data_IF_274211747726
#
_entry.id   IF_274211747726
#
_cell.length_a   1.000
_cell.length_b   1.000
_cell.length_c   1.000
_cell.angle_alpha   90.00
_cell.angle_beta   90.00
_cell.angle_gamma   90.00
#
_symmetry.space_group_name_H-M   'P 1'
#
loop_
_entity.id
_entity.type
_entity.pdbx_description
1 polymer ?
#
# COMPACT_ATOMS: atom_id res chain seq x y z
N UNK A 1 -10.00 -7.06 0.07
CA UNK A 1 -8.83 -6.27 0.79
C UNK A 1 -7.61 -6.58 0.08
N UNK A 2 -7.18 -7.39 0.48
CA UNK A 2 -5.94 -8.01 -0.21
C UNK A 2 -5.46 -7.91 -1.46
N UNK A 3 -6.18 -8.49 -2.55
CA UNK A 3 -6.10 -8.33 -3.85
C UNK A 3 -6.27 -6.99 -4.38
N UNK A 4 -7.11 -5.97 -4.06
CA UNK A 4 -7.25 -4.34 -3.62
C UNK A 4 -5.98 -3.91 -3.75
N UNK A 5 -5.73 -4.22 -2.76
CA UNK A 5 -3.97 -3.45 -1.79
C UNK A 5 -3.33 -3.63 -2.79
N UNK A 6 -2.40 -5.05 -3.58
CA UNK A 6 -1.78 -5.29 -4.50
C UNK A 6 -1.72 -4.61 -5.75
N UNK A 7 -3.65 -4.62 -6.47
CA UNK A 7 -3.62 -3.89 -7.66
C UNK A 7 -3.21 -2.09 -7.41
N UNK A 8 -3.78 -1.80 -6.33
CA UNK A 8 -3.44 -0.70 -6.11
C UNK A 8 -1.28 -0.41 -6.13
N UNK A 9 -1.13 -1.30 -5.66
CA UNK A 9 0.24 -1.14 -5.17
C UNK A 9 1.37 -1.47 -6.80
N UNK A 10 0.54 -2.08 -7.04
CA UNK A 10 1.07 -2.44 -8.54
C UNK A 10 1.04 -1.31 -9.43
N UNK A 11 -0.43 -0.36 -9.21
CA UNK A 11 -0.45 0.70 -10.48
C UNK A 11 0.59 1.70 -10.17
N UNK A 12 0.85 1.96 -9.17
CA UNK A 12 1.65 3.31 -8.68
C UNK A 12 2.91 3.13 -8.95
N UNK A 13 3.66 3.98 -9.60
CA UNK A 13 5.32 3.97 -9.74
C UNK A 13 5.53 4.32 -8.68
N UNK A 14 7.16 4.61 -7.96
CA UNK A 14 7.86 5.17 -7.21
C UNK A 14 8.19 6.86 -7.15
N UNK A 15 8.21 7.05 -8.36
CA UNK A 15 8.31 8.49 -9.06
C UNK A 15 7.54 9.27 -8.27
N UNK A 16 5.60 8.34 -8.59
CA UNK A 16 4.43 9.17 -8.28
C UNK A 16 4.64 9.77 -6.98
N UNK A 17 5.14 8.84 -5.83
CA UNK A 17 5.46 8.96 -4.26
C UNK A 17 6.84 9.02 -3.92
N UNK A 18 7.32 9.96 -4.81
CA UNK A 18 8.95 10.87 -4.70
C UNK A 18 9.40 10.09 -4.00
N UNK A 19 9.71 8.63 -4.30
CA UNK A 19 10.58 7.72 -4.39
C UNK A 19 11.13 7.97 -5.97
N UNK A 20 12.72 7.70 -5.83
CA UNK A 20 13.56 7.20 -6.92
C UNK A 20 13.76 6.01 -7.20
N UNK A 21 13.70 5.56 -8.70
CA UNK A 21 13.67 4.46 -9.08
C UNK A 21 15.34 3.75 -9.24
N UNK A 22 15.26 2.73 -8.31
CA UNK A 22 16.49 2.17 -8.35
C UNK A 22 16.56 1.29 -8.77
N UNK A 23 17.83 0.44 -9.61
CA UNK A 23 18.01 -0.58 -10.21
C UNK A 23 16.75 -1.77 -10.66
N UNK A 24 16.90 -2.86 -10.99
CA UNK A 24 15.98 -3.90 -11.45
C UNK A 24 15.30 -4.60 -10.96
N UNK A 25 14.05 -4.16 -11.06
CA UNK A 25 12.63 -3.82 -10.29
C UNK A 25 11.69 -5.97 -10.84
N UNK A 26 11.40 -6.12 -9.69
CA UNK A 26 10.64 -7.30 -9.74
C UNK A 26 9.40 -7.53 -9.87
N UNK A 27 8.82 -6.13 -9.63
CA UNK A 27 7.38 -6.02 -9.16
C UNK A 27 7.05 -4.63 -10.23
N UNK A 28 6.31 -4.74 -11.11
CA UNK A 28 5.55 -3.34 -11.91
C UNK A 28 5.27 -2.20 -11.47
N UNK A 29 5.06 -1.98 -10.21
CA UNK A 29 5.12 -0.59 -9.20
C UNK A 29 5.82 -0.82 -8.21
N UNK A 30 4.79 -0.60 -7.21
CA UNK A 30 5.71 -0.39 -6.02
C UNK A 30 6.09 -1.42 -5.17
N UNK A 31 7.04 -1.72 -4.50
CA UNK A 31 7.56 -2.43 -3.59
C UNK A 31 6.46 -3.04 -2.08
N UNK A 32 6.34 -3.56 -1.58
CA UNK A 32 6.11 -3.99 -0.44
C UNK A 32 6.21 -2.99 0.58
N UNK A 33 7.77 -3.45 0.79
CA UNK A 33 8.40 -2.40 1.63
C UNK A 33 8.54 -0.91 1.29
N UNK A 34 8.04 -0.19 0.15
CA UNK A 34 7.91 0.88 0.12
C UNK A 34 7.00 1.51 0.40
N UNK A 35 5.64 0.70 0.18
CA UNK A 35 4.23 1.31 0.92
C UNK A 35 4.15 1.38 2.24
N UNK A 36 4.86 0.24 3.18
CA UNK A 36 5.04 0.20 4.39
C UNK A 36 5.80 1.19 5.30
N UNK A 37 7.16 1.67 4.03
CA UNK A 37 7.91 3.07 4.57
C UNK A 37 6.55 4.31 4.25
N UNK A 38 6.13 4.33 3.26
CA UNK A 38 5.35 5.24 3.42
C UNK A 38 3.99 5.74 4.04
N UNK A 39 3.22 4.49 4.26
CA UNK A 39 2.31 4.24 5.60
C UNK A 39 2.81 4.39 6.86
N UNK A 40 4.49 4.21 7.20
CA UNK A 40 5.00 4.31 8.47
C UNK A 40 4.38 3.05 9.36
N UNK A 41 4.82 1.84 8.87
CA UNK A 41 4.12 0.68 9.07
C UNK A 41 5.16 -0.57 8.72
N UNK A 42 5.74 -1.62 9.71
CA UNK A 42 6.19 -2.56 9.31
C UNK A 42 6.16 -3.01 8.05
N UNK A 43 7.15 -3.59 7.60
CA UNK A 43 6.73 -4.32 6.01
C UNK A 43 6.17 -5.60 6.12
N UNK A 44 6.40 -6.50 7.01
CA UNK A 44 5.61 -7.58 7.77
C UNK A 44 4.16 -7.20 7.95
N UNK A 45 3.80 -5.94 8.47
CA UNK A 45 2.98 -5.90 8.80
C UNK A 45 1.84 -5.38 7.55
N UNK A 46 1.96 -4.42 6.82
CA UNK A 46 1.67 -4.76 5.30
C UNK A 46 1.77 -5.45 4.56
N UNK A 47 2.33 -6.67 4.37
CA UNK A 47 2.52 -8.35 4.15
C UNK A 47 1.25 -8.92 4.63
N UNK A 48 0.89 -8.62 5.85
CA UNK A 48 0.10 -9.38 6.50
C UNK A 48 -1.60 -8.96 6.06
N UNK A 49 -1.37 -7.51 6.02
CA UNK A 49 -2.37 -6.41 5.26
C UNK A 49 -2.81 -7.20 4.32
N UNK A 50 -2.22 -6.83 2.92
CA UNK A 50 -2.15 -7.44 1.62
C UNK A 50 -2.61 -8.49 1.43
N UNK A 51 -2.39 -9.75 2.57
CA UNK A 51 -2.55 -11.18 2.44
C UNK A 51 -3.82 -11.08 2.47
N UNK A 52 -4.60 -10.76 3.17
CA UNK A 52 -5.90 -10.64 3.92
C UNK A 52 -5.68 -11.35 5.51
N UNK A 53 -4.33 -11.15 6.37
CA UNK A 53 -4.13 -12.16 7.40
C UNK A 53 -4.33 -10.94 8.41
N UNK A 54 -4.73 -9.71 8.22
CA UNK A 54 -5.24 -8.72 9.47
C UNK A 54 -6.73 -8.45 9.20
N UNK A 55 -6.79 -8.50 11.04
CA UNK A 55 -8.41 -8.86 11.02
C UNK A 55 -9.00 -7.69 11.15
N UNK A 56 -8.25 -6.87 12.06
CA UNK A 56 -8.55 -5.70 12.82
C UNK A 56 -7.68 -4.63 12.18
N UNK A 57 -7.14 -4.03 11.06
CA UNK A 57 -6.54 -3.38 11.28
C UNK A 57 -7.01 -1.58 11.87
N UNK A 58 -6.40 -0.74 12.12
CA UNK A 58 -6.76 0.62 13.01
C UNK A 58 -7.34 1.46 11.75
N UNK A 59 -8.03 2.49 12.21
CA UNK A 59 -8.90 3.54 11.38
C UNK A 59 -7.41 4.36 10.53
N UNK A 60 -6.59 4.35 11.47
CA UNK A 60 -5.45 5.35 11.04
C UNK A 60 -4.38 4.40 10.63
N UNK A 61 -4.28 3.45 10.56
CA UNK A 61 -3.42 2.47 9.57
C UNK A 61 -3.86 2.74 8.15
N UNK A 62 -5.39 2.10 7.71
CA UNK A 62 -5.81 2.23 6.93
C UNK A 62 -6.19 3.92 6.39
N UNK A 63 -5.90 4.55 6.83
CA UNK A 63 -6.05 6.47 6.43
C UNK A 63 -4.33 6.53 5.54
N UNK A 64 -3.46 5.84 6.67
CA UNK A 64 -1.32 6.14 6.25
C UNK A 64 -1.84 5.13 5.05
N UNK A 65 -2.15 4.09 5.21
CA UNK A 65 -2.17 2.72 3.78
C UNK A 65 -2.95 3.81 2.33
N UNK A 66 -3.96 4.45 2.90
CA UNK A 66 -4.81 5.02 1.22
C UNK A 66 -4.12 5.87 1.06
N UNK A 67 -3.01 6.77 1.56
CA UNK A 67 -2.11 8.05 1.12
C UNK A 67 -1.10 7.51 0.67
N UNK A 68 -0.62 6.70 1.33
CA UNK A 68 1.07 5.71 0.67
C UNK A 68 0.18 5.19 -0.96
N UNK A 69 -1.13 5.09 -0.72
CA UNK A 69 -1.55 4.22 -2.27
C UNK A 69 -1.86 5.43 -3.31
N UNK A 70 -1.55 6.63 -2.79
CA UNK A 70 -2.52 7.38 -3.45
C UNK A 70 -4.08 7.42 -3.62
N UNK A 71 -4.81 6.78 -3.46
CA UNK A 71 -6.36 6.28 -3.07
C UNK A 71 -6.75 7.02 -3.20
N UNK A 72 -8.55 7.97 -4.17
CA UNK A 72 -9.03 8.26 -4.00
C UNK A 72 -10.26 8.11 -3.09
N UNK A 73 -11.13 8.89 -2.58
CA UNK A 73 -12.15 9.09 -1.44
C UNK A 73 -12.85 7.70 -1.60
N UNK A 74 -13.02 7.37 -2.57
CA UNK A 74 -13.95 6.03 -3.06
C UNK A 74 -13.37 5.03 -2.63
N UNK A 75 -12.04 4.68 -3.81
CA UNK A 75 -11.27 3.82 -3.48
C UNK A 75 -10.66 3.46 -1.27
N UNK A 76 -10.93 4.82 -0.51
CA UNK A 76 -10.63 4.82 0.77
C UNK A 76 -11.57 4.20 1.79
N UNK A 77 -12.68 4.74 0.82
CA UNK A 77 -13.86 4.06 1.38
C UNK A 77 -13.97 2.48 1.35
N UNK A 78 -13.67 2.05 -0.23
CA UNK A 78 -13.72 0.22 -0.09
C UNK A 78 -12.53 -0.17 1.18
N UNK A 79 -11.54 0.81 1.90
CA UNK A 79 -10.46 0.01 2.67
C UNK A 79 -11.43 0.04 4.27
N UNK A 80 -12.52 0.80 4.58
CA UNK A 80 -13.02 0.91 5.59
C UNK A 80 -14.56 -0.09 5.42
N UNK A 81 -14.55 -0.67 4.59
CA UNK A 81 -15.62 -1.79 4.25
C UNK A 81 -15.10 -2.89 4.56
#
# INVERSE_FOLDING_TARGET
>A
MGDFLRARREALKPHDVGLPEHGRRRVPGLRREEVALLAGVSSDYYVRLEQGRENSPSPQVLEAVAQALKLDAEAADHLNR
#
